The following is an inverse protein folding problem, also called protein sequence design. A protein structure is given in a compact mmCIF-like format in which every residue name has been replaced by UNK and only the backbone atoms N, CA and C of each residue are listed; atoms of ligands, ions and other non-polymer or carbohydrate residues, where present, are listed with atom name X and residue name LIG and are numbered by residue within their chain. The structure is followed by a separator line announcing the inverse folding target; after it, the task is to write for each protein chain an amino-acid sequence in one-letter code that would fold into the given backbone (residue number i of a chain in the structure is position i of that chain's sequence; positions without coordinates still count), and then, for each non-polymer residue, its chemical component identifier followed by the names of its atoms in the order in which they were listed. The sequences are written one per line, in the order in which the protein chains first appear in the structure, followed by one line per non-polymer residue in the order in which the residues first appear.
data_IF_805093872822
#
_entry.id   IF_805093872822
#
_cell.length_a   1.000
_cell.length_b   1.000
_cell.length_c   1.000
_cell.angle_alpha   90.00
_cell.angle_beta   90.00
_cell.angle_gamma   90.00
#
_symmetry.space_group_name_H-M   'P 1'
#
loop_
_entity.id
_entity.type
_entity.pdbx_description
1 polymer ?
#
# COMPACT_ATOMS: atom_id res chain seq x y z
N UNK A 1 -31.62 -16.36 -72.95
CA UNK A 1 -30.99 -15.51 -74.46
C UNK A 1 -29.56 -15.21 -73.98
N UNK A 2 -28.84 -15.95 -74.36
CA UNK A 2 -27.75 -15.98 -75.09
C UNK A 2 -26.56 -15.38 -75.08
N UNK A 3 -25.39 -15.39 -74.64
CA UNK A 3 -24.58 -16.22 -75.62
C UNK A 3 -23.74 -15.16 -75.89
N UNK A 4 -22.18 -15.33 -75.91
CA UNK A 4 -21.01 -15.79 -76.02
C UNK A 4 -19.96 -15.92 -75.83
N UNK A 5 -19.19 -16.86 -75.35
CA UNK A 5 -17.87 -17.17 -76.11
C UNK A 5 -16.87 -16.24 -77.19
N UNK A 6 -15.99 -16.27 -77.17
CA UNK A 6 -14.67 -17.25 -77.22
C UNK A 6 -13.76 -16.42 -77.28
N UNK A 7 -12.28 -16.92 -76.98
CA UNK A 7 -11.13 -17.36 -77.35
C UNK A 7 -9.97 -17.24 -77.56
N UNK A 8 -9.06 -17.24 -76.53
CA UNK A 8 -7.32 -17.84 -77.33
C UNK A 8 -6.96 -16.83 -78.17
N UNK A 9 -5.12 -16.65 -77.55
CA UNK A 9 -4.22 -17.36 -78.11
C UNK A 9 -2.92 -16.72 -77.82
N UNK A 10 -2.10 -17.60 -77.47
CA UNK A 10 -0.22 -17.47 -76.58
C UNK A 10 0.44 -16.58 -77.45
N UNK A 11 1.21 -15.89 -76.89
CA UNK A 11 2.56 -15.52 -77.70
C UNK A 11 3.36 -15.79 -76.10
N UNK A 12 4.46 -16.29 -75.98
CA UNK A 12 5.96 -16.57 -75.38
C UNK A 12 6.55 -15.25 -76.04
N UNK A 13 7.51 -14.90 -74.95
CA UNK A 13 8.34 -14.32 -74.91
C UNK A 13 9.32 -14.36 -73.61
N UNK A 14 10.39 -14.64 -73.71
CA UNK A 14 11.48 -14.30 -72.57
C UNK A 14 12.17 -13.13 -72.49
N UNK A 15 12.26 -13.36 -70.84
CA UNK A 15 13.05 -11.94 -70.54
C UNK A 15 13.45 -12.11 -69.27
N UNK A 16 14.57 -12.30 -69.00
CA UNK A 16 15.59 -11.82 -68.07
C UNK A 16 15.36 -11.93 -66.06
N UNK A 17 15.97 -12.80 -65.48
CA UNK A 17 15.93 -12.92 -64.32
C UNK A 17 16.61 -11.17 -63.89
N UNK A 18 15.83 -10.43 -63.11
CA UNK A 18 16.49 -9.91 -61.96
C UNK A 18 16.12 -10.02 -61.03
N UNK A 19 17.83 -11.00 -60.45
CA UNK A 19 17.45 -11.10 -58.98
C UNK A 19 17.58 -9.68 -58.23
N UNK A 20 16.41 -9.72 -57.45
CA UNK A 20 16.29 -8.39 -56.67
C UNK A 20 17.00 -8.81 -55.05
N UNK A 21 17.91 -8.47 -54.93
CA UNK A 21 18.46 -8.93 -53.45
C UNK A 21 17.91 -7.94 -52.57
N UNK A 22 17.21 -8.84 -51.53
CA UNK A 22 16.91 -8.34 -50.38
C UNK A 22 17.98 -8.06 -49.72
N UNK A 23 17.95 -6.68 -49.66
CA UNK A 23 18.56 -5.93 -48.44
C UNK A 23 17.46 -6.14 -47.27
N UNK A 24 18.63 -7.73 -46.75
CA UNK A 24 17.94 -7.51 -45.11
C UNK A 24 19.12 -7.16 -44.44
N UNK A 25 19.37 -5.58 -43.74
CA UNK A 25 19.89 -5.34 -42.66
C UNK A 25 18.75 -3.65 -42.19
N UNK A 26 17.84 -4.58 -41.56
CA UNK A 26 17.69 -3.59 -40.25
C UNK A 26 17.84 -4.69 -39.13
N UNK A 27 19.04 -4.48 -39.22
CA UNK A 27 19.17 -5.24 -37.54
C UNK A 27 18.72 -4.29 -36.40
N UNK A 28 17.45 -4.29 -36.26
CA UNK A 28 16.65 -3.82 -35.43
C UNK A 28 16.82 -5.12 -34.03
N UNK A 29 18.42 -5.44 -33.87
CA UNK A 29 18.87 -5.89 -32.28
C UNK A 29 18.29 -4.57 -31.36
N UNK A 30 16.49 -4.36 -31.08
CA UNK A 30 16.64 -3.72 -29.96
C UNK A 30 17.17 -4.64 -28.83
N UNK A 31 18.82 -4.32 -28.42
CA UNK A 31 18.93 -5.23 -27.42
C UNK A 31 18.26 -5.23 -25.99
N UNK A 32 17.68 -6.87 -25.97
CA UNK A 32 16.73 -7.17 -25.10
C UNK A 32 17.93 -6.91 -23.24
N UNK A 33 18.13 -5.68 -22.73
CA UNK A 33 18.44 -6.02 -21.90
C UNK A 33 17.28 -6.33 -20.69
N UNK A 34 16.54 -6.45 -21.10
CA UNK A 34 15.74 -7.10 -19.37
C UNK A 34 16.04 -8.38 -19.59
N UNK A 35 16.20 -9.55 -20.79
CA UNK A 35 16.61 -10.95 -20.66
C UNK A 35 18.13 -10.82 -20.45
N UNK A 36 18.97 -10.34 -20.21
CA UNK A 36 20.43 -10.29 -20.10
C UNK A 36 20.23 -9.96 -18.31
N UNK A 37 19.23 -9.44 -17.52
CA UNK A 37 18.94 -9.33 -16.34
C UNK A 37 18.93 -10.81 -15.43
N UNK A 38 19.97 -10.68 -14.40
CA UNK A 38 19.66 -12.09 -13.34
C UNK A 38 18.39 -12.38 -13.31
N UNK A 39 18.08 -13.97 -12.67
CA UNK A 39 16.66 -14.16 -12.15
C UNK A 39 17.02 -13.04 -10.40
N UNK A 40 17.51 -13.27 -9.96
CA UNK A 40 17.37 -12.61 -8.81
C UNK A 40 17.00 -10.91 -8.66
N UNK A 41 17.38 -10.57 -9.89
CA UNK A 41 16.60 -8.98 -10.34
C UNK A 41 15.38 -8.76 -11.23
N UNK A 42 14.88 -10.25 -11.97
CA UNK A 42 13.85 -10.02 -12.38
C UNK A 42 12.89 -10.49 -11.49
N UNK A 43 13.11 -11.50 -10.37
CA UNK A 43 12.01 -11.83 -9.38
C UNK A 43 12.08 -10.81 -8.41
N UNK A 44 12.49 -9.96 -8.32
CA UNK A 44 12.86 -8.36 -7.64
C UNK A 44 11.45 -8.10 -8.41
N UNK A 45 11.84 -7.45 -9.99
CA UNK A 45 10.59 -6.84 -10.59
C UNK A 45 9.14 -7.59 -10.60
N UNK A 46 9.06 -8.65 -10.34
CA UNK A 46 7.78 -9.86 -10.20
C UNK A 46 7.33 -8.85 -9.26
N UNK A 47 7.95 -9.12 -7.85
CA UNK A 47 8.15 -8.97 -6.95
C UNK A 47 7.19 -7.55 -6.24
N UNK A 48 7.45 -6.44 -6.78
CA UNK A 48 6.42 -5.14 -6.92
C UNK A 48 5.99 -5.03 -7.69
N UNK A 49 5.30 -5.82 -9.06
CA UNK A 49 4.21 -5.74 -9.33
C UNK A 49 2.98 -6.03 -8.96
N UNK A 50 1.56 -5.50 -9.16
CA UNK A 50 0.35 -5.96 -8.31
C UNK A 50 0.39 -7.42 -9.05
N UNK A 51 -0.52 -8.18 -8.44
CA UNK A 51 -0.79 -9.93 -8.74
C UNK A 51 -1.18 -10.01 -10.24
N UNK A 52 -2.05 -9.27 -10.77
CA UNK A 52 -2.40 -8.99 -12.05
C UNK A 52 -1.71 -9.21 -13.02
N UNK A 53 -0.47 -8.30 -12.71
CA UNK A 53 0.39 -7.72 -13.88
C UNK A 53 1.99 -8.81 -13.64
N UNK A 54 1.91 -9.56 -12.27
CA UNK A 54 3.04 -10.17 -12.09
C UNK A 54 2.54 -11.52 -12.89
N UNK A 55 1.13 -11.95 -12.55
CA UNK A 55 0.63 -13.05 -13.89
C UNK A 55 0.20 -13.36 -14.94
N UNK A 56 0.90 -11.91 -15.88
CA UNK A 56 0.94 -11.69 -16.82
C UNK A 56 2.73 -12.33 -17.43
N UNK A 57 3.14 -11.69 -16.39
CA UNK A 57 4.83 -11.97 -16.87
C UNK A 57 4.89 -13.38 -17.36
N UNK A 58 4.69 -14.54 -17.47
CA UNK A 58 4.60 -15.76 -17.74
C UNK A 58 4.71 -16.10 -19.30
N UNK A 59 3.89 -15.09 -19.83
CA UNK A 59 3.23 -14.96 -21.56
C UNK A 59 4.64 -14.58 -22.18
N UNK A 60 5.96 -14.12 -21.32
CA UNK A 60 6.72 -13.33 -22.05
C UNK A 60 7.97 -14.23 -22.40
N UNK A 61 8.23 -15.33 -22.07
CA UNK A 61 8.83 -16.45 -21.78
C UNK A 61 8.97 -17.64 -20.55
N UNK A 62 9.34 -19.21 -21.11
CA UNK A 62 9.55 -19.92 -19.99
C UNK A 62 9.82 -19.30 -19.01
N UNK A 63 11.38 -18.77 -19.25
CA UNK A 63 11.51 -17.93 -17.83
C UNK A 63 11.36 -17.54 -16.42
N UNK A 64 10.72 -16.55 -16.93
CA UNK A 64 9.68 -15.43 -16.51
C UNK A 64 8.31 -16.25 -16.13
N UNK A 65 7.82 -17.58 -16.22
CA UNK A 65 7.20 -18.54 -15.78
C UNK A 65 7.46 -19.21 -14.60
N UNK A 66 8.94 -19.76 -13.87
CA UNK A 66 9.97 -19.97 -13.14
C UNK A 66 9.56 -19.29 -11.92
N UNK A 67 10.33 -18.06 -12.72
CA UNK A 67 10.23 -16.43 -11.55
C UNK A 67 8.81 -16.34 -11.13
N UNK A 68 7.75 -16.07 -12.13
CA UNK A 68 6.49 -16.28 -11.42
C UNK A 68 6.20 -16.82 -10.34
N UNK A 69 6.27 -18.00 -10.96
CA UNK A 69 5.83 -19.13 -9.74
C UNK A 69 6.69 -19.44 -8.16
N UNK A 70 7.53 -18.44 -8.40
CA UNK A 70 8.24 -18.46 -6.85
C UNK A 70 8.82 -17.13 -5.99
N UNK A 71 7.98 -16.21 -7.01
CA UNK A 71 8.38 -14.62 -6.58
C UNK A 71 7.29 -14.58 -5.38
N UNK A 72 7.82 -13.31 -4.53
CA UNK A 72 6.79 -13.22 -3.45
C UNK A 72 5.23 -12.12 -4.21
N UNK A 73 4.06 -12.48 -3.94
CA UNK A 73 3.31 -12.05 -4.33
C UNK A 73 2.18 -10.71 -3.49
N UNK A 74 2.03 -9.62 -4.46
CA UNK A 74 1.75 -8.62 -3.91
C UNK A 74 -0.33 -8.86 -4.41
N UNK A 75 -0.83 -9.23 -3.17
CA UNK A 75 -2.15 -9.78 -3.55
C UNK A 75 -2.66 -8.74 -3.06
N UNK A 76 -4.02 -7.92 -3.71
CA UNK A 76 -4.70 -6.93 -3.77
C UNK A 76 -6.33 -7.44 -4.07
N UNK A 77 -6.96 -8.11 -3.02
CA UNK A 77 -8.47 -8.18 -3.07
C UNK A 77 -9.56 -7.39 -3.26
N UNK A 78 -9.97 -7.20 -4.10
CA UNK A 78 -11.19 -6.05 -3.77
C UNK A 78 -12.51 -6.69 -4.98
N UNK A 79 -13.56 -6.32 -4.53
CA UNK A 79 -15.14 -6.38 -5.59
C UNK A 79 -14.92 -5.73 -6.46
N UNK A 80 -14.25 -4.25 -6.70
CA UNK A 80 -13.95 -3.39 -7.28
C UNK A 80 -12.53 -3.43 -8.03
N UNK A 81 -12.66 -3.67 -9.44
CA UNK A 81 -11.41 -2.92 -10.68
C UNK A 81 -10.76 -2.04 -10.11
N UNK A 82 -8.83 -1.61 -10.19
CA UNK A 82 -8.47 -3.27 -10.78
C UNK A 82 -7.92 -4.72 -9.77
N UNK A 83 -8.96 -4.65 -8.64
CA UNK A 83 -8.23 -6.18 -7.76
C UNK A 83 -8.60 -7.65 -8.66
N UNK A 84 -8.16 -8.15 -7.76
CA UNK A 84 -8.61 -9.64 -8.37
C UNK A 84 -9.88 -10.17 -7.41
N UNK A 85 -10.38 -10.68 -8.25
CA UNK A 85 -11.58 -11.24 -7.63
C UNK A 85 -11.62 -12.39 -6.39
N UNK A 86 -12.47 -12.05 -5.67
CA UNK A 86 -12.27 -13.31 -4.61
C UNK A 86 -11.96 -14.90 -5.18
N UNK A 87 -12.86 -15.11 -6.18
CA UNK A 87 -12.88 -16.22 -6.51
C UNK A 87 -11.55 -16.32 -7.21
N UNK A 88 -10.57 -15.76 -7.43
CA UNK A 88 -9.33 -15.81 -8.36
C UNK A 88 -8.50 -15.96 -7.17
N UNK A 89 -8.85 -15.56 -5.99
CA UNK A 89 -7.36 -15.16 -4.91
C UNK A 89 -7.49 -16.78 -4.21
N UNK A 90 -8.53 -17.46 -3.99
CA UNK A 90 -8.64 -18.97 -3.34
C UNK A 90 -7.25 -19.67 -4.63
N UNK A 91 -7.28 -19.79 -5.92
CA UNK A 91 -6.89 -20.63 -7.11
C UNK A 91 -5.57 -19.95 -6.49
N UNK A 92 -5.08 -18.65 -6.42
CA UNK A 92 -3.84 -18.03 -6.49
C UNK A 92 -3.20 -18.58 -5.03
N UNK A 93 -3.93 -18.32 -4.36
CA UNK A 93 -3.21 -18.68 -2.62
C UNK A 93 -2.99 -20.71 -2.53
N UNK A 94 -3.48 -21.09 -3.06
CA UNK A 94 -3.10 -22.83 -3.41
C UNK A 94 -2.28 -23.22 -4.63
N UNK A 95 -2.23 -22.45 -5.23
CA UNK A 95 -1.49 -22.91 -7.02
C UNK A 95 0.24 -21.92 -6.75
N UNK A 96 0.45 -20.95 -5.86
CA UNK A 96 1.14 -20.15 -6.20
C UNK A 96 2.19 -20.75 -5.04
N UNK A 97 3.56 -21.03 -5.31
CA UNK A 97 4.31 -21.69 -4.12
C UNK A 97 5.09 -20.30 -3.82
N UNK A 98 5.31 -18.79 -4.01
CA UNK A 98 5.86 -18.10 -3.16
C UNK A 98 4.99 -17.62 -2.45
N UNK A 99 5.70 -16.72 -1.27
CA UNK A 99 5.26 -16.12 -0.13
C UNK A 99 4.13 -14.99 -0.44
N UNK A 100 3.28 -14.68 0.23
CA UNK A 100 2.20 -13.06 -0.32
C UNK A 100 3.51 -12.09 0.97
N UNK A 101 4.01 -11.13 0.13
CA UNK A 101 4.57 -10.00 0.43
C UNK A 101 3.76 -8.90 1.15
N UNK A 102 2.83 -8.42 0.00
CA UNK A 102 1.41 -7.61 0.21
C UNK A 102 0.57 -8.04 0.49
N UNK A 103 -0.53 -7.84 1.34
CA UNK A 103 -1.76 -8.26 1.52
C UNK A 103 -2.74 -6.73 1.21
N UNK A 104 -3.78 -6.49 0.65
CA UNK A 104 -4.24 -5.67 0.48
C UNK A 104 -5.98 -6.19 0.20
N UNK A 105 -7.02 -5.96 1.29
CA UNK A 105 -8.11 -6.70 1.01
C UNK A 105 -9.11 -5.50 2.17
N UNK A 106 -10.18 -4.84 0.68
CA UNK A 106 -10.79 -4.13 1.13
C UNK A 106 -12.88 -4.76 0.93
N UNK A 107 -12.73 -4.69 1.70
CA UNK A 107 -14.41 -6.10 2.31
C UNK A 107 -15.62 -5.09 1.74
N UNK A 108 -15.79 -3.59 2.34
CA UNK A 108 -16.50 -3.04 1.22
C UNK A 108 -18.21 -3.72 2.30
N UNK A 109 -17.91 -4.40 3.56
CA UNK A 109 -19.34 -4.63 3.95
C UNK A 109 -19.79 -6.48 3.86
N UNK A 110 -18.98 -7.24 2.46
CA UNK A 110 -19.43 -8.08 2.29
C UNK A 110 -19.10 -9.24 3.52
N UNK A 111 -19.85 -10.12 3.80
CA UNK A 111 -19.97 -11.28 4.72
C UNK A 111 -19.12 -12.07 4.75
N UNK A 112 -19.35 -12.87 3.15
CA UNK A 112 -19.37 -13.86 2.54
C UNK A 112 -17.67 -13.64 2.49
N UNK A 113 -17.14 -12.17 1.70
CA UNK A 113 -16.29 -12.55 1.42
C UNK A 113 -14.76 -12.52 3.16
N UNK A 114 -15.59 -11.72 4.03
CA UNK A 114 -14.80 -11.57 5.17
C UNK A 114 -14.75 -13.18 6.11
N UNK A 115 -15.39 -13.96 5.57
CA UNK A 115 -15.12 -15.14 5.98
C UNK A 115 -14.72 -15.63 5.05
N UNK A 116 -14.28 -16.34 3.86
CA UNK A 116 -13.55 -16.24 2.76
C UNK A 116 -11.98 -15.83 3.02
N UNK A 117 -11.59 -14.59 3.30
CA UNK A 117 -10.53 -13.80 4.05
C UNK A 117 -10.07 -14.75 5.07
N UNK A 118 -10.68 -14.74 6.53
CA UNK A 118 -10.34 -15.67 7.52
C UNK A 118 -9.63 -16.92 6.83
N UNK A 119 -10.25 -17.97 5.79
CA UNK A 119 -9.93 -18.98 5.07
C UNK A 119 -8.26 -18.82 4.59
N UNK A 120 -8.34 -17.84 3.92
CA UNK A 120 -7.10 -17.32 3.39
C UNK A 120 -5.98 -17.02 4.22
N UNK A 121 -6.22 -16.37 5.54
CA UNK A 121 -5.42 -16.01 6.40
C UNK A 121 -4.35 -17.59 7.31
N UNK A 122 -4.99 -18.54 7.10
CA UNK A 122 -4.36 -19.72 7.80
C UNK A 122 -3.45 -20.24 6.45
N UNK A 123 -3.57 -19.44 5.02
CA UNK A 123 -2.94 -20.36 3.91
C UNK A 123 -1.40 -19.94 4.59
N UNK A 124 -0.30 -20.98 3.97
CA UNK A 124 1.60 -20.45 4.47
C UNK A 124 1.41 -19.88 3.71
N UNK A 125 1.41 -19.35 2.66
CA UNK A 125 1.36 -18.39 1.53
C UNK A 125 1.51 -16.72 1.92
N UNK A 126 0.22 -16.44 3.27
CA UNK A 126 0.21 -15.33 4.36
C UNK A 126 0.97 -15.39 5.36
N UNK A 127 1.97 -16.55 5.20
CA UNK A 127 2.58 -16.31 6.96
C UNK A 127 3.79 -15.24 7.07
N UNK A 128 4.58 -14.88 6.02
CA UNK A 128 5.11 -13.89 6.08
C UNK A 128 5.16 -12.58 5.39
N UNK A 129 4.01 -12.20 5.89
CA UNK A 129 3.44 -10.86 5.36
C UNK A 129 4.33 -9.82 6.16
N UNK A 130 4.53 -9.17 4.70
CA UNK A 130 5.50 -7.66 5.49
C UNK A 130 4.53 -6.46 5.29
N UNK A 131 3.61 -6.17 4.49
CA UNK A 131 2.94 -5.34 3.99
C UNK A 131 1.12 -5.59 4.26
N UNK A 132 0.34 -4.65 5.06
CA UNK A 132 -0.98 -5.16 5.20
C UNK A 132 -1.92 -3.91 5.14
N UNK A 133 -2.55 -3.66 4.11
CA UNK A 133 -3.89 -2.97 3.59
C UNK A 133 -4.92 -3.44 4.19
N UNK A 134 -5.99 -2.76 5.09
CA UNK A 134 -7.06 -3.10 5.06
C UNK A 134 -8.52 -2.43 5.18
N UNK A 135 -9.46 -2.54 4.59
CA UNK A 135 -10.51 -1.37 4.57
C UNK A 135 -11.61 -2.07 4.70
N UNK A 136 -12.45 -1.56 5.47
CA UNK A 136 -13.79 -1.61 5.64
C UNK A 136 -14.20 -2.99 6.58
N UNK A 137 -12.83 -3.96 7.18
CA UNK A 137 -13.16 -5.21 7.78
C UNK A 137 -14.02 -4.84 8.73
N UNK A 138 -14.75 -5.91 8.85
CA UNK A 138 -15.38 -6.04 10.46
C UNK A 138 -13.98 -6.82 11.66
N UNK A 139 -14.70 -5.97 12.93
CA UNK A 139 -13.49 -6.10 14.34
C UNK A 139 -12.87 -7.46 14.64
N UNK A 140 -13.81 -8.54 14.19
CA UNK A 140 -13.38 -10.16 14.27
C UNK A 140 -12.18 -10.51 13.27
N UNK A 141 -12.35 -9.93 12.30
CA UNK A 141 -11.82 -10.29 10.66
C UNK A 141 -10.62 -9.56 10.78
N UNK A 142 -10.79 -8.47 11.50
CA UNK A 142 -9.29 -7.72 11.68
C UNK A 142 -8.47 -8.16 13.08
N UNK A 143 -8.98 -8.56 14.06
CA UNK A 143 -8.26 -8.86 14.88
C UNK A 143 -7.54 -10.45 14.71
N UNK A 144 -8.69 -11.21 13.54
CA UNK A 144 -7.62 -12.49 13.01
C UNK A 144 -6.39 -12.09 12.03
N UNK A 145 -6.69 -11.43 11.15
CA UNK A 145 -5.80 -10.79 10.40
C UNK A 145 -4.37 -10.28 11.39
N UNK A 146 -4.57 -9.17 12.19
CA UNK A 146 -3.72 -8.83 13.18
C UNK A 146 -3.11 -9.92 13.84
N UNK A 147 -3.13 -10.98 14.84
CA UNK A 147 -3.15 -12.18 14.97
C UNK A 147 -1.96 -13.02 14.45
N UNK A 148 -2.52 -12.99 12.92
CA UNK A 148 -1.51 -13.64 12.21
C UNK A 148 -0.41 -12.95 11.48
N UNK A 149 -0.31 -11.81 11.49
CA UNK A 149 0.57 -11.08 10.61
C UNK A 149 1.56 -10.48 11.62
N UNK A 150 2.43 -11.47 12.42
CA UNK A 150 3.61 -10.97 13.19
C UNK A 150 4.70 -9.98 12.74
N UNK A 151 5.35 -10.96 11.49
CA UNK A 151 5.97 -10.52 10.73
C UNK A 151 5.75 -9.01 9.75
N UNK A 152 4.72 -8.27 10.01
CA UNK A 152 4.56 -6.98 9.22
C UNK A 152 5.50 -5.79 9.80
N UNK A 153 5.68 -5.22 8.92
CA UNK A 153 6.46 -4.14 8.51
C UNK A 153 5.62 -2.61 8.46
N UNK A 154 4.68 -2.84 7.63
CA UNK A 154 3.55 -1.51 7.00
C UNK A 154 2.62 -2.14 6.92
N UNK A 155 1.71 -1.60 7.73
CA UNK A 155 0.09 -1.71 8.54
C UNK A 155 -0.80 -0.25 7.69
N UNK A 156 -1.78 -0.52 6.82
CA UNK A 156 -2.46 0.51 6.76
C UNK A 156 -4.28 -0.08 6.99
N UNK A 157 -4.52 0.65 7.52
CA UNK A 157 -6.38 0.25 8.17
C UNK A 157 -6.76 1.46 8.01
N UNK A 158 -8.20 1.18 7.57
CA UNK A 158 -9.15 2.20 6.78
C UNK A 158 -10.88 1.82 7.42
N UNK A 159 -11.28 2.47 7.56
CA UNK A 159 -12.82 2.35 7.72
C UNK A 159 -13.14 1.56 8.62
N UNK A 160 -12.50 1.11 9.24
CA UNK A 160 -12.36 0.02 10.58
C UNK A 160 -12.85 0.72 11.92
N UNK A 161 -13.42 -0.37 12.60
CA UNK A 161 -14.07 -0.18 14.37
C UNK A 161 -12.68 -1.30 15.14
N UNK A 162 -11.74 -0.59 15.62
CA UNK A 162 -10.80 -0.87 16.48
C UNK A 162 -11.24 -1.39 18.23
N UNK A 163 -11.67 -2.64 17.68
CA UNK A 163 -12.20 -3.38 19.11
C UNK A 163 -10.72 -4.10 20.44
N UNK A 164 -10.93 -4.27 21.32
CA UNK A 164 -10.02 -4.65 22.69
C UNK A 164 -9.33 -5.75 21.88
N UNK A 165 -8.18 -5.86 20.62
CA UNK A 165 -7.47 -7.50 21.17
C UNK A 165 -6.14 -6.83 21.20
N UNK A 166 -5.44 -7.94 21.89
CA UNK A 166 -3.88 -7.67 21.91
C UNK A 166 -3.41 -7.70 20.83
N UNK A 167 -2.82 -6.92 20.66
CA UNK A 167 -2.42 -6.09 19.22
C UNK A 167 -0.91 -6.26 19.38
N UNK A 168 0.18 -6.97 18.97
CA UNK A 168 1.24 -7.16 18.92
C UNK A 168 2.48 -7.02 17.44
N UNK A 169 2.80 -6.04 17.54
CA UNK A 169 3.45 -5.98 15.48
C UNK A 169 4.79 -5.79 16.13
N UNK A 170 5.61 -6.37 16.33
CA UNK A 170 6.53 -5.92 17.20
C UNK A 170 8.00 -5.16 16.12
N UNK A 171 7.60 -6.15 14.83
CA UNK A 171 8.31 -5.00 13.80
C UNK A 171 8.07 -4.34 13.12
N UNK A 172 6.72 -3.67 12.96
CA UNK A 172 6.13 -2.47 12.73
C UNK A 172 6.82 -1.26 12.43
N UNK A 173 7.15 -0.73 11.60
CA UNK A 173 8.06 0.45 11.25
C UNK A 173 7.13 1.62 10.72
N UNK A 174 5.90 1.21 10.13
CA UNK A 174 4.95 2.67 9.88
C UNK A 174 3.36 1.79 9.85
N UNK A 175 2.76 2.52 10.88
CA UNK A 175 1.68 2.34 10.49
C UNK A 175 0.58 3.78 10.49
N UNK A 176 -0.32 3.67 9.38
CA UNK A 176 -1.42 4.31 9.13
C UNK A 176 -2.83 4.32 9.15
N UNK A 177 -3.68 4.92 10.22
CA UNK A 177 -4.98 4.53 10.50
C UNK A 177 -5.97 5.76 9.64
N UNK A 178 -6.34 5.48 8.63
CA UNK A 178 -7.60 6.02 7.89
C UNK A 178 -8.99 6.20 8.62
N UNK A 179 -9.85 7.00 8.98
CA UNK A 179 -11.25 6.92 8.84
C UNK A 179 -11.49 5.67 10.03
N UNK A 180 -10.61 5.74 11.13
CA UNK A 180 -10.37 4.58 12.15
C UNK A 180 -11.59 4.71 13.46
N UNK A 181 -12.25 4.07 13.92
CA UNK A 181 -12.69 4.59 15.54
C UNK A 181 -11.86 3.62 16.38
N UNK A 182 -11.75 3.66 17.60
CA UNK A 182 -10.60 3.73 17.99
C UNK A 182 -11.33 3.79 19.80
N UNK A 183 -11.01 3.53 21.15
CA UNK A 183 -11.55 3.83 22.14
C UNK A 183 -9.91 4.56 23.02
N UNK A 184 -10.19 5.56 23.50
CA UNK A 184 -8.97 6.07 23.96
C UNK A 184 -7.78 5.65 25.09
N UNK A 185 -8.37 4.34 25.38
CA UNK A 185 -7.60 3.36 26.37
C UNK A 185 -7.02 2.42 25.27
N UNK A 186 -7.13 1.72 24.01
CA UNK A 186 -6.71 0.93 23.27
C UNK A 186 -5.68 1.54 22.23
N UNK A 187 -5.64 3.30 22.23
CA UNK A 187 -4.73 3.74 21.35
C UNK A 187 -3.51 3.30 22.26
N UNK A 188 -2.80 3.77 23.52
CA UNK A 188 -1.96 3.56 24.50
C UNK A 188 -1.27 2.24 24.20
N UNK A 189 -1.98 1.14 24.07
CA UNK A 189 -1.73 -0.27 24.23
C UNK A 189 -2.01 -0.92 22.75
N UNK A 190 -2.20 -0.29 21.57
CA UNK A 190 -1.69 -0.34 19.93
C UNK A 190 -0.08 -0.14 20.17
N UNK A 191 0.22 1.24 20.38
CA UNK A 191 1.70 1.77 20.79
C UNK A 191 2.30 0.89 21.28
N UNK A 192 1.80 0.23 22.76
CA UNK A 192 2.88 -0.32 23.28
C UNK A 192 3.34 -1.39 22.71
N UNK A 193 2.14 -1.98 21.85
CA UNK A 193 2.59 -3.62 21.07
C UNK A 193 3.86 -3.56 20.03
N UNK A 194 3.89 -1.76 19.46
CA UNK A 194 4.24 -1.65 18.52
C UNK A 194 5.92 -0.93 18.32
N UNK A 195 6.98 -1.78 18.94
CA UNK A 195 8.08 -1.33 20.09
C UNK A 195 9.09 -1.33 18.66
N UNK A 196 9.19 -1.10 17.28
CA UNK A 196 9.88 -0.62 16.31
C UNK A 196 9.33 0.34 15.42
N UNK A 197 8.03 1.08 15.82
CA UNK A 197 7.46 2.11 15.39
C UNK A 197 7.89 3.35 15.19
N UNK A 198 8.51 3.75 14.08
CA UNK A 198 9.08 5.15 13.14
C UNK A 198 8.01 5.95 12.98
N UNK A 199 6.92 5.95 12.60
CA UNK A 199 5.96 6.62 11.37
C UNK A 199 4.54 6.36 12.15
N UNK A 200 3.86 7.51 12.12
CA UNK A 200 2.48 6.93 12.97
C UNK A 200 1.16 8.29 11.18
N UNK A 201 0.74 8.04 11.00
CA UNK A 201 -0.32 8.49 9.96
C UNK A 201 -1.69 8.65 10.79
N UNK A 202 -2.15 9.42 10.74
CA UNK A 202 -3.46 9.07 11.57
C UNK A 202 -4.53 10.44 11.04
N UNK A 203 -5.56 10.20 9.60
CA UNK A 203 -6.14 11.11 9.26
C UNK A 203 -7.87 10.49 9.82
N UNK A 204 -8.20 11.50 10.14
CA UNK A 204 -9.99 11.36 10.38
C UNK A 204 -10.08 10.09 11.76
N UNK A 205 -9.12 9.63 12.71
CA UNK A 205 -9.11 9.00 13.52
C UNK A 205 -9.99 9.43 14.49
N UNK A 206 -11.05 8.72 14.99
CA UNK A 206 -12.32 8.84 15.79
C UNK A 206 -11.71 8.20 17.32
N UNK A 207 -11.51 8.93 18.05
CA UNK A 207 -11.12 9.03 19.43
C UNK A 207 -12.14 9.32 20.58
N UNK A 208 -12.77 8.43 21.31
CA UNK A 208 -13.52 9.21 22.59
C UNK A 208 -12.73 9.93 23.64
N UNK A 209 -12.88 11.12 23.54
CA UNK A 209 -11.77 12.12 24.50
C UNK A 209 -10.47 12.58 23.57
N UNK A 210 -9.52 12.42 24.02
CA UNK A 210 -8.29 13.02 23.71
C UNK A 210 -6.76 12.00 23.55
N UNK A 211 -6.62 11.89 22.03
CA UNK A 211 -5.58 10.80 21.57
C UNK A 211 -4.21 11.22 22.34
N UNK A 212 -3.92 10.22 23.34
CA UNK A 212 -2.42 10.38 24.39
C UNK A 212 -1.36 9.26 23.76
N UNK A 213 -0.42 9.85 23.11
CA UNK A 213 0.71 9.52 22.93
C UNK A 213 1.94 8.99 23.26
N UNK A 214 2.38 8.13 24.10
CA UNK A 214 3.90 8.24 24.28
C UNK A 214 4.83 6.80 23.64
N UNK A 215 5.85 7.06 22.93
CA UNK A 215 6.24 6.32 22.47
C UNK A 215 7.84 6.39 22.43
N UNK A 216 9.24 5.72 22.45
CA UNK A 216 10.09 5.78 22.64
C UNK A 216 10.84 6.10 21.31
N UNK A 217 10.56 5.35 19.86
CA UNK A 217 10.71 5.19 18.76
C UNK A 217 10.16 5.96 17.16
N UNK A 218 9.10 6.45 17.60
CA UNK A 218 8.14 7.18 16.63
C UNK A 218 9.36 8.45 16.56
N UNK A 219 9.50 8.49 15.05
CA UNK A 219 10.38 9.57 14.39
C UNK A 219 9.25 10.46 13.71
N UNK A 220 8.21 10.22 12.91
CA UNK A 220 7.59 10.90 12.32
C UNK A 220 5.55 11.17 12.59
N UNK A 221 5.07 11.78 12.57
CA UNK A 221 3.31 11.47 13.36
C UNK A 221 3.04 12.99 12.41
N UNK A 222 2.25 12.23 11.47
CA UNK A 222 1.41 13.12 10.22
C UNK A 222 0.00 12.87 10.79
N UNK A 223 -0.61 13.85 11.44
CA UNK A 223 -2.26 14.23 12.42
C UNK A 223 -2.83 14.54 11.42
N UNK A 224 -4.12 14.50 10.93
CA UNK A 224 -4.70 15.39 9.83
C UNK A 224 -6.42 14.75 10.72
N UNK A 225 -7.34 15.73 10.59
CA UNK A 225 -8.62 15.75 11.55
C UNK A 225 -9.36 16.74 10.25
N UNK A 226 -11.10 16.17 9.85
CA UNK A 226 -11.51 16.88 9.10
C UNK A 226 -12.79 16.54 9.52
N UNK A 227 -13.54 16.09 10.75
CA UNK A 227 -15.24 15.48 10.67
C UNK A 227 -16.13 16.62 11.74
N UNK A 228 -15.57 17.97 11.97
CA UNK A 228 -16.52 18.95 12.47
C UNK A 228 -16.52 18.67 13.40
N UNK A 229 -15.69 18.04 14.57
CA UNK A 229 -15.78 17.65 15.92
C UNK A 229 -14.22 17.78 16.64
N UNK A 230 -14.00 18.59 18.04
CA UNK A 230 -12.55 19.36 18.62
C UNK A 230 -11.70 17.54 18.09
N UNK A 231 -10.83 17.87 18.13
CA UNK A 231 -9.67 16.70 18.21
C UNK A 231 -8.47 17.19 18.87
N UNK A 232 -8.23 16.50 20.06
CA UNK A 232 -7.21 16.53 21.15
C UNK A 232 -6.04 15.51 20.55
N UNK A 233 -4.45 16.23 20.08
CA UNK A 233 -3.58 15.20 20.35
C UNK A 233 -2.60 15.88 21.47
N UNK A 234 -2.00 14.89 22.50
CA UNK A 234 -1.38 14.71 23.38
C UNK A 234 0.22 13.73 22.98
N UNK A 235 0.97 14.56 23.02
CA UNK A 235 2.53 14.01 23.00
C UNK A 235 3.06 14.21 24.43
N UNK A 236 2.76 12.92 24.63
CA UNK A 236 3.65 12.86 26.54
C UNK A 236 4.54 12.74 26.29
N UNK A 237 5.67 11.90 25.35
CA UNK A 237 6.86 11.43 25.53
C UNK A 237 6.98 10.68 24.43
N UNK A 238 7.83 11.72 23.35
CA UNK A 238 8.48 11.13 22.28
C UNK A 238 9.70 11.57 21.98
N UNK A 239 10.97 10.87 22.82
CA UNK A 239 11.92 11.01 22.73
C UNK A 239 13.08 11.34 21.23
N UNK A 240 12.26 10.33 20.58
CA UNK A 240 12.75 10.57 18.85
C UNK A 240 12.14 10.81 18.31
N UNK A 241 10.81 12.15 18.20
CA UNK A 241 10.34 12.48 17.57
C UNK A 241 10.98 13.80 16.35
N UNK A 242 10.99 13.65 15.69
CA UNK A 242 11.83 14.85 14.24
C UNK A 242 10.78 15.92 13.79
N UNK A 243 9.68 15.02 13.63
CA UNK A 243 8.85 15.37 12.43
C UNK A 243 7.09 15.62 13.18
N UNK A 244 6.74 16.29 13.60
CA UNK A 244 5.23 16.41 13.54
C UNK A 244 4.49 17.59 11.95
N UNK A 245 3.96 16.75 11.34
CA UNK A 245 3.04 17.13 10.45
C UNK A 245 1.56 17.14 10.54
N UNK A 246 0.84 18.88 10.10
CA UNK A 246 -0.61 18.55 10.47
C UNK A 246 -1.13 19.04 8.77
N UNK A 247 -1.10 18.22 8.23
CA UNK A 247 -1.59 18.64 6.71
C UNK A 247 -2.50 19.80 6.68
N UNK A 248 -2.77 20.24 5.63
CA UNK A 248 -4.43 21.20 5.57
C UNK A 248 -5.28 20.38 5.30
N UNK A 249 -6.48 20.87 5.98
CA UNK A 249 -7.67 20.54 5.85
C UNK A 249 -9.21 21.51 5.62
N UNK A 250 -9.78 21.40 4.51
CA UNK A 250 -10.51 22.19 4.00
C UNK A 250 -11.96 23.17 5.04
N UNK A 251 -12.07 21.90 6.31
CA UNK A 251 -13.59 22.34 6.91
C UNK A 251 -12.52 23.13 8.38
N UNK A 252 -13.00 24.31 8.87
CA UNK A 252 -12.81 24.43 10.34
C UNK A 252 -13.14 23.97 11.33
N UNK A 253 -12.65 22.65 11.44
CA UNK A 253 -12.76 22.16 12.51
C UNK A 253 -10.87 22.27 13.54
N UNK A 254 -12.10 22.53 14.78
CA UNK A 254 -10.34 22.98 15.98
C UNK A 254 -9.77 21.36 16.05
N UNK A 255 -8.39 21.86 15.53
CA UNK A 255 -7.54 20.86 16.74
C UNK A 255 -7.16 21.28 17.73
N UNK A 256 -6.80 20.72 18.76
CA UNK A 256 -5.55 21.22 19.72
C UNK A 256 -4.57 20.36 19.80
N UNK A 257 -3.45 20.40 19.46
CA UNK A 257 -2.17 19.75 19.57
C UNK A 257 -1.02 20.06 21.19
N UNK A 258 -1.15 19.47 22.03
CA UNK A 258 -0.32 19.18 23.15
C UNK A 258 0.96 18.61 23.09
N UNK A 259 2.35 19.39 23.12
CA UNK A 259 3.34 18.50 23.16
C UNK A 259 4.42 18.34 24.70
N UNK A 260 4.24 17.58 25.28
CA UNK A 260 4.90 17.95 26.39
C UNK A 260 6.61 17.45 26.59
N UNK A 261 6.42 16.47 26.07
CA UNK A 261 8.50 16.04 25.92
C UNK A 261 8.42 15.30 24.52
N UNK A 262 9.21 16.50 23.49
CA UNK A 262 9.64 15.77 22.55
C UNK A 262 11.03 16.37 22.19
N UNK A 263 12.51 16.29 22.86
CA UNK A 263 13.69 17.05 22.85
C UNK A 263 14.14 16.83 21.28
N UNK A 264 13.65 16.31 20.36
CA UNK A 264 14.07 15.85 18.93
C UNK A 264 13.44 16.71 18.48
N UNK A 265 12.54 16.99 18.70
CA UNK A 265 11.11 17.71 17.50
C UNK A 265 12.18 18.61 16.56
N UNK A 266 12.24 18.67 15.40
CA UNK A 266 12.68 19.66 14.36
C UNK A 266 11.99 20.09 13.32
N UNK A 267 10.77 19.69 13.39
CA UNK A 267 10.04 19.69 11.93
C UNK A 267 8.88 20.27 12.69
N UNK A 268 8.21 21.13 12.32
CA UNK A 268 6.51 21.52 12.96
C UNK A 268 5.30 22.22 11.80
N UNK A 269 4.59 21.58 11.03
CA UNK A 269 3.64 21.87 10.20
C UNK A 269 3.84 21.00 9.03
N UNK A 270 2.94 21.34 7.74
CA UNK A 270 2.44 22.43 7.77
C UNK A 270 0.74 22.87 8.81
N UNK A 271 1.25 23.82 9.01
CA UNK A 271 -0.14 24.36 10.12
C UNK A 271 -0.44 25.51 9.01
N UNK A 272 -2.04 25.16 8.50
CA UNK A 272 -2.94 26.13 7.74
C UNK A 272 -3.86 26.32 9.27
N UNK A 273 -4.53 27.81 8.96
CA UNK A 273 -5.01 28.24 10.20
C UNK A 273 -6.48 27.14 10.90
N UNK A 274 -6.18 26.46 10.94
CA UNK A 274 -7.05 25.36 11.67
C UNK A 274 -7.07 24.56 12.72
N UNK A 275 -5.51 25.11 12.82
CA UNK A 275 -4.82 24.47 14.55
C UNK A 275 -5.23 25.74 15.67
N UNK A 276 -6.54 25.26 16.18
CA UNK A 276 -6.93 26.49 16.62
C UNK A 276 -5.85 26.46 18.27
N UNK A 277 -5.31 25.83 18.49
CA UNK A 277 -4.33 25.83 20.32
C UNK A 277 -2.97 24.73 19.81
N UNK A 278 -1.67 25.72 19.93
CA UNK A 278 -0.53 24.41 19.74
C UNK A 278 0.45 25.14 21.19
N UNK A 279 0.32 23.89 22.09
CA UNK A 279 1.20 24.07 23.63
C UNK A 279 2.43 23.04 23.41
N UNK A 280 3.45 23.72 23.33
CA UNK A 280 4.60 23.36 23.73
C UNK A 280 5.38 23.29 25.08
N UNK A 281 5.86 22.16 25.36
CA UNK A 281 6.46 22.53 26.92
C UNK A 281 7.97 22.13 26.75
N UNK A 282 8.46 21.06 26.75
CA UNK A 282 9.32 20.53 26.83
C UNK A 282 10.37 19.91 25.13
N UNK A 283 10.66 20.91 24.32
CA UNK A 283 11.27 20.48 23.16
C UNK A 283 13.04 21.25 23.17
N UNK A 284 13.27 20.68 21.97
CA UNK A 284 14.71 21.13 21.87
C UNK A 284 14.68 22.17 21.61
N UNK A 285 15.55 23.63 22.67
CA UNK A 285 16.07 25.32 22.24
C UNK A 285 16.80 25.22 21.33
N UNK A 286 16.99 24.25 19.98
CA UNK A 286 17.70 24.09 18.65
C UNK A 286 16.69 24.29 17.71
N UNK A 287 16.92 25.10 16.42
CA UNK A 287 16.32 25.23 15.19
C UNK A 287 15.20 24.47 14.84
N UNK A 288 13.70 24.82 15.53
CA UNK A 288 12.69 24.45 15.08
C UNK A 288 12.16 25.30 13.81
N UNK A 289 11.77 24.60 12.36
CA UNK A 289 11.51 24.78 11.88
C UNK A 289 9.78 24.81 11.69
N UNK A 290 9.10 25.88 11.58
CA UNK A 290 7.64 26.00 11.43
C UNK A 290 7.44 26.12 10.14
N UNK A 291 6.76 25.33 10.12
CA UNK A 291 6.63 25.28 8.30
C UNK A 291 5.00 26.17 8.11
N UNK A 292 4.69 27.15 8.20
CA UNK A 292 3.45 27.80 7.32
C UNK A 292 3.42 27.97 5.62
N UNK A 293 2.06 27.00 5.96
CA UNK A 293 1.53 27.25 3.93
C UNK A 293 0.75 28.14 4.48
N UNK A 294 0.91 29.91 3.37
CA UNK A 294 -0.50 30.26 3.25
C UNK A 294 -1.23 29.65 2.09
N UNK A 295 -2.52 29.56 2.22
CA UNK A 295 -3.41 29.68 0.91
C UNK A 295 -2.85 30.43 -0.20
N UNK A 296 -2.83 30.01 -1.33
CA UNK A 296 -2.74 30.85 -2.32
C UNK A 296 -3.91 31.13 -3.09
N UNK A 297 -4.17 32.76 -3.34
CA UNK A 297 -5.76 32.81 -3.55
C UNK A 297 -6.16 32.23 -4.71
#
# INVERSE_FOLDING_TARGET
MENNKEAAAAAESHGTAGKRARSDDCDDTADDFISRLPDAVLGTIISLLPTKDGGRTPVLSRRWRHLWRSAPLNLEVSTRPPGVPPSAVSQIISQHHGPARRFSFHCHGDDDLCAQAESWLRSRALANLQELDIAYAKPQLLTSLLRSASNILVAKISHCDFKPAMINFPFLKKLSLFCVSISADLFPRLLSGCHALESLYMTNVRAVGCIRLRSPTIRTIIFRHSYGETAELIIEDAPRLVRLLVPYCERKDSVTIRVIRAPNLQILGPFFVVVSKLLLYQIAAGYLSVCMEYPTP
#
